data_IF_759457031513
#
_entry.id   IF_759457031513
#
_cell.length_a   1.000
_cell.length_b   1.000
_cell.length_c   1.000
_cell.angle_alpha   90.00
_cell.angle_beta   90.00
_cell.angle_gamma   90.00
#
_symmetry.space_group_name_H-M   'P 1'
#
loop_
_entity.id
_entity.type
_entity.pdbx_description
1 polymer ?
#
# COMPACT_ATOMS: atom_id res chain seq x y z
N UNK A 1 -14.35 39.02 -1.23
CA UNK A 1 -14.75 38.17 -1.27
C UNK A 1 -13.96 36.87 -0.93
N UNK A 2 -14.61 36.49 0.35
CA UNK A 2 -14.20 35.43 0.71
C UNK A 2 -14.31 34.11 -0.14
N UNK A 3 -13.86 33.45 -1.08
CA UNK A 3 -13.72 32.53 -1.59
C UNK A 3 -13.35 31.61 -1.06
N UNK A 4 -14.46 30.61 -0.47
CA UNK A 4 -14.27 29.75 0.54
C UNK A 4 -13.80 28.28 -0.37
N UNK A 5 -12.52 27.82 -0.55
CA UNK A 5 -11.77 27.40 -1.22
C UNK A 5 -12.52 26.28 -0.80
N UNK A 6 -13.51 25.27 -1.20
CA UNK A 6 -14.89 24.80 -0.88
C UNK A 6 -13.41 23.35 -1.22
N UNK A 7 -13.19 22.80 -0.22
CA UNK A 7 -12.25 21.57 0.31
C UNK A 7 -13.55 20.62 -0.16
N UNK A 8 -13.73 20.05 -1.19
CA UNK A 8 -14.26 18.74 -1.89
C UNK A 8 -14.07 17.79 -0.96
N UNK A 9 -14.43 17.65 0.41
CA UNK A 9 -14.74 16.59 0.98
C UNK A 9 -15.90 15.82 0.38
N UNK A 10 -14.93 14.91 -0.44
CA UNK A 10 -16.28 13.99 -1.15
C UNK A 10 -15.30 12.95 -1.81
N UNK A 11 -16.34 11.51 -1.80
CA UNK A 11 -15.37 10.29 -1.68
C UNK A 11 -15.44 10.63 -3.81
N UNK A 12 -14.19 11.30 -4.36
CA UNK A 12 -13.94 11.61 -5.68
C UNK A 12 -13.05 10.47 -5.67
N UNK A 13 -12.38 10.08 -6.91
CA UNK A 13 -11.96 9.04 -7.41
C UNK A 13 -10.47 8.78 -6.84
N UNK A 14 -9.77 10.45 -6.50
CA UNK A 14 -8.47 10.24 -5.51
C UNK A 14 -8.41 9.66 -4.19
N UNK A 15 -9.74 10.65 -3.73
CA UNK A 15 -10.04 9.47 -2.29
C UNK A 15 -9.90 8.04 -2.20
N UNK A 16 -11.21 7.83 -3.27
CA UNK A 16 -11.24 6.02 -3.26
C UNK A 16 -10.14 5.69 -3.64
N UNK A 17 -9.27 5.90 -4.33
CA UNK A 17 -7.60 5.55 -4.93
C UNK A 17 -7.34 5.63 -3.31
N UNK A 18 -7.32 6.27 -2.49
CA UNK A 18 -6.78 6.53 -1.05
C UNK A 18 -7.17 5.83 -0.17
N UNK A 19 -8.88 5.10 -0.08
CA UNK A 19 -9.02 4.23 0.95
C UNK A 19 -8.48 2.89 0.36
N UNK A 20 -8.51 2.58 -0.76
CA UNK A 20 -7.60 1.47 -0.95
C UNK A 20 -6.15 1.33 -0.50
N UNK A 21 -5.79 2.07 -1.16
CA UNK A 21 -4.02 2.14 -0.13
C UNK A 21 -4.12 1.91 0.90
N UNK A 22 -5.26 2.98 1.89
CA UNK A 22 -5.31 2.12 3.14
C UNK A 22 -5.76 0.90 3.62
N UNK A 23 -6.60 0.30 2.82
CA UNK A 23 -7.04 -1.17 3.35
C UNK A 23 -6.03 -1.98 3.39
N UNK A 24 -5.54 -1.68 1.71
CA UNK A 24 -4.35 -2.45 0.82
C UNK A 24 -3.30 -2.41 2.08
N UNK A 25 -2.74 -1.48 2.62
CA UNK A 25 -1.87 -1.34 3.20
C UNK A 25 -1.75 -2.18 5.22
N UNK A 26 -3.31 -2.19 5.33
CA UNK A 26 -3.64 -3.01 6.79
C UNK A 26 -3.69 -4.46 6.22
N UNK A 27 -3.91 -5.14 5.27
CA UNK A 27 -4.28 -5.92 4.84
C UNK A 27 -2.60 -6.88 4.45
N UNK A 28 -1.73 -5.88 3.61
CA UNK A 28 -0.75 -6.13 3.50
C UNK A 28 0.18 -6.08 5.06
N UNK A 29 0.02 -5.59 5.55
CA UNK A 29 1.10 -5.37 7.01
C UNK A 29 0.66 -6.92 7.64
N UNK A 30 -1.09 -7.15 7.93
CA UNK A 30 -1.42 -8.19 8.45
C UNK A 30 -0.68 -9.68 8.04
N UNK A 31 -0.65 -9.68 6.32
CA UNK A 31 -0.49 -11.12 5.83
C UNK A 31 1.25 -10.91 5.83
N UNK A 32 2.24 -9.93 5.88
CA UNK A 32 3.37 -9.92 5.80
C UNK A 32 3.94 -9.92 7.28
N UNK A 33 3.52 -9.71 7.99
CA UNK A 33 3.63 -10.14 9.55
C UNK A 33 3.39 -11.26 9.89
N UNK A 34 2.40 -12.06 9.38
CA UNK A 34 1.86 -13.32 9.58
C UNK A 34 3.26 -14.32 8.74
N UNK A 35 3.37 -13.93 8.12
CA UNK A 35 4.37 -14.74 7.24
C UNK A 35 5.67 -14.71 7.89
N UNK A 36 5.85 -13.61 8.31
CA UNK A 36 7.26 -13.30 9.02
C UNK A 36 7.16 -14.24 10.35
N UNK A 37 6.16 -14.12 11.01
CA UNK A 37 6.36 -15.64 11.92
C UNK A 37 6.47 -16.45 11.89
N UNK A 38 5.81 -16.94 10.42
CA UNK A 38 5.69 -18.70 9.99
C UNK A 38 7.09 -18.62 9.38
N UNK A 39 7.82 -17.77 8.99
CA UNK A 39 8.90 -18.42 8.13
C UNK A 39 10.79 -17.92 9.46
N UNK A 40 10.24 -17.15 10.42
CA UNK A 40 11.61 -16.45 11.09
C UNK A 40 12.18 -17.34 11.25
N UNK A 41 12.40 -18.65 11.24
CA UNK A 41 13.21 -19.64 11.40
C UNK A 41 14.38 -20.30 10.16
N UNK A 42 13.80 -20.05 8.89
CA UNK A 42 14.01 -20.46 7.43
C UNK A 42 14.58 -19.57 6.56
N UNK A 43 14.44 -18.01 7.17
CA UNK A 43 14.59 -16.58 6.06
C UNK A 43 16.29 -16.37 6.99
N UNK A 44 17.63 -16.70 6.94
CA UNK A 44 18.92 -16.40 6.91
C UNK A 44 19.43 -15.22 6.56
N UNK A 45 19.89 -14.24 7.19
CA UNK A 45 21.12 -13.04 6.54
C UNK A 45 20.66 -11.95 6.23
N UNK A 46 20.61 -11.66 4.58
CA UNK A 46 20.55 -10.28 3.66
C UNK A 46 19.14 -10.61 3.51
N UNK A 47 18.26 -11.71 3.32
CA UNK A 47 16.86 -12.34 3.14
C UNK A 47 16.11 -11.63 3.86
N UNK A 48 16.35 -11.96 5.07
CA UNK A 48 15.37 -12.09 6.62
C UNK A 48 15.40 -10.27 6.50
N UNK A 49 16.96 -9.39 6.47
CA UNK A 49 16.82 -7.85 6.85
C UNK A 49 16.32 -7.34 5.64
N UNK A 50 15.97 -7.74 4.36
CA UNK A 50 15.09 -7.32 3.43
C UNK A 50 13.63 -7.43 3.22
N UNK A 51 13.13 -8.30 4.09
CA UNK A 51 12.10 -9.07 4.40
C UNK A 51 11.06 -7.91 5.15
N UNK A 52 12.20 -7.47 6.73
CA UNK A 52 11.88 -6.92 7.48
C UNK A 52 12.10 -5.42 7.04
N UNK A 53 12.78 -4.80 5.90
CA UNK A 53 12.47 -3.41 5.66
C UNK A 53 11.27 -3.74 5.09
N UNK A 54 10.75 -4.94 4.31
CA UNK A 54 9.83 -4.51 3.55
C UNK A 54 8.06 -4.50 4.23
N UNK A 55 8.48 -5.70 5.46
CA UNK A 55 6.96 -5.67 6.00
C UNK A 55 7.38 -4.19 6.84
N UNK A 56 7.92 -3.21 7.30
CA UNK A 56 7.54 -1.73 7.93
C UNK A 56 7.32 -1.00 6.86
N UNK A 57 8.11 -0.85 5.23
CA UNK A 57 8.59 0.50 4.84
C UNK A 57 7.25 0.41 3.71
N UNK A 58 7.16 -0.90 3.22
CA UNK A 58 5.51 -0.71 2.19
C UNK A 58 4.40 -0.54 2.90
N UNK A 59 4.20 -1.17 4.26
CA UNK A 59 2.78 -0.51 5.03
C UNK A 59 2.59 1.08 5.15
N UNK A 60 3.86 1.41 5.56
CA UNK A 60 4.06 2.55 6.12
C UNK A 60 3.77 3.88 4.83
N UNK A 61 4.59 3.46 3.52
CA UNK A 61 4.47 4.15 2.48
C UNK A 61 2.91 4.32 1.62
N UNK A 62 2.41 3.15 1.68
CA UNK A 62 0.95 2.66 1.02
C UNK A 62 -0.38 3.53 2.35
N UNK A 63 0.02 3.77 3.10
CA UNK A 63 -0.86 4.24 4.32
C UNK A 63 -0.14 6.30 4.33
N UNK A 64 0.73 6.07 3.85
CA UNK A 64 1.27 7.77 3.57
C UNK A 64 0.82 8.21 2.20
N UNK A 65 0.60 7.76 1.36
CA UNK A 65 -0.38 7.71 -0.36
C UNK A 65 -1.78 7.46 0.24
N UNK A 66 -2.19 6.59 0.57
CA UNK A 66 -3.43 6.80 0.97
C UNK A 66 -4.32 7.89 1.87
N UNK A 67 -3.48 8.66 2.74
CA UNK A 67 -3.68 10.00 3.57
C UNK A 67 -3.70 10.80 2.85
N UNK A 68 -2.63 11.22 2.39
CA UNK A 68 -2.61 12.16 1.09
C UNK A 68 -3.70 12.13 0.51
N UNK A 69 -3.91 11.43 -0.77
CA UNK A 69 -4.83 11.25 -1.56
C UNK A 69 -6.53 11.64 -1.16
N UNK A 70 -6.58 11.11 0.28
CA UNK A 70 -8.01 11.20 0.96
C UNK A 70 -8.09 12.40 1.36
N UNK A 71 -7.12 13.28 1.95
CA UNK A 71 -7.20 14.78 2.47
C UNK A 71 -7.05 15.47 0.96
N UNK A 72 -6.09 14.97 0.32
CA UNK A 72 -5.77 16.79 -0.60
C UNK A 72 -5.73 16.40 -2.51
N UNK A 73 -6.27 14.62 -2.32
CA UNK A 73 -6.45 14.55 -3.77
C UNK A 73 -7.14 15.56 -4.85
N UNK A 74 -8.11 15.50 -4.27
CA UNK A 74 -8.76 16.77 -5.18
C UNK A 74 -8.59 18.35 -5.84
N UNK A 75 -6.79 18.14 -5.20
CA UNK A 75 -6.31 19.36 -5.59
C UNK A 75 -4.72 18.80 -6.06
N UNK A 76 -4.65 17.89 -6.18
CA UNK A 76 -3.61 17.18 -6.84
C UNK A 76 -3.54 17.40 -8.47
N UNK A 77 -2.31 17.66 -9.15
CA UNK A 77 -2.53 17.54 -10.51
C UNK A 77 -3.03 16.33 -11.13
N UNK A 78 -3.83 16.06 -12.03
CA UNK A 78 -4.39 14.64 -12.61
C UNK A 78 -3.61 14.00 -13.51
N UNK A 79 -1.86 14.46 -13.65
CA UNK A 79 -1.10 13.75 -14.23
C UNK A 79 -0.16 12.81 -13.03
N UNK A 80 -0.45 13.64 -11.97
CA UNK A 80 -0.24 12.70 -10.43
C UNK A 80 -1.06 11.94 -10.01
N UNK A 81 -2.37 11.79 -10.50
CA UNK A 81 -3.33 11.22 -9.51
C UNK A 81 -3.29 9.50 -10.13
N UNK A 82 -2.98 9.82 -11.58
CA UNK A 82 -2.49 8.80 -12.89
C UNK A 82 -1.82 8.20 -12.53
N UNK A 83 -0.06 8.53 -11.91
CA UNK A 83 0.66 7.61 -10.91
C UNK A 83 0.85 7.04 -10.00
N UNK A 84 0.02 7.57 -9.30
CA UNK A 84 -0.77 7.39 -7.75
C UNK A 84 -1.55 5.70 -8.37
N UNK A 85 -2.29 6.10 -9.44
CA UNK A 85 -3.18 4.57 -9.86
C UNK A 85 -2.30 3.68 -10.63
N UNK A 86 -1.00 4.03 -11.18
CA UNK A 86 -0.57 3.14 -11.54
C UNK A 86 0.37 2.54 -10.71
N UNK A 87 0.76 3.15 -9.56
CA UNK A 87 1.32 2.48 -8.37
C UNK A 87 0.49 1.59 -7.70
N UNK A 88 -0.79 1.89 -7.53
CA UNK A 88 -1.74 1.23 -6.93
C UNK A 88 -2.24 -0.52 -7.69
N UNK A 89 -1.68 -0.42 -8.80
CA UNK A 89 -1.32 -1.22 -9.92
C UNK A 89 -0.70 -2.35 -9.87
N UNK A 90 0.60 -1.81 -9.37
CA UNK A 90 1.94 -2.59 -9.32
C UNK A 90 1.43 -2.87 -7.91
N UNK A 91 1.51 -1.92 -6.87
CA UNK A 91 1.47 -2.87 -5.86
C UNK A 91 0.61 -4.30 -5.67
N UNK A 92 -0.66 -4.28 -5.82
CA UNK A 92 -1.63 -4.96 -6.24
C UNK A 92 -0.88 -6.10 -6.40
N UNK A 93 -0.12 -6.19 -7.82
CA UNK A 93 0.86 -6.84 -8.39
C UNK A 93 1.73 -8.10 -7.74
N UNK A 94 2.04 -6.94 -6.83
CA UNK A 94 3.23 -7.51 -5.61
C UNK A 94 2.61 -8.30 -4.21
N UNK A 95 1.23 -7.71 -4.43
CA UNK A 95 0.91 -8.45 -3.17
C UNK A 95 0.24 -9.74 -3.33
N UNK A 96 -0.22 -9.61 -4.46
CA UNK A 96 -0.52 -11.61 -5.12
C UNK A 96 1.08 -12.10 -5.44
N UNK A 97 1.94 -11.54 -5.61
CA UNK A 97 2.97 -12.00 -5.96
C UNK A 97 3.54 -12.87 -4.59
N UNK A 98 3.11 -12.31 -3.52
CA UNK A 98 3.97 -12.55 -2.51
C UNK A 98 2.98 -13.19 -1.65
N UNK A 99 1.68 -13.66 -1.94
CA UNK A 99 0.33 -14.09 -1.77
C UNK A 99 0.42 -15.54 -2.09
N UNK A 100 1.10 -15.69 -3.70
CA UNK A 100 1.77 -16.79 -4.42
C UNK A 100 2.93 -17.53 -3.88
N UNK A 101 3.93 -16.62 -3.98
CA UNK A 101 5.14 -17.11 -3.30
C UNK A 101 5.04 -17.64 -1.52
N UNK A 102 4.42 -17.08 -1.16
CA UNK A 102 4.32 -17.68 0.49
C UNK A 102 3.11 -18.81 0.55
N UNK A 103 1.66 -19.07 -0.53
CA UNK A 103 0.87 -20.14 -0.36
C UNK A 103 1.35 -21.36 -1.56
N UNK A 104 1.95 -21.27 -2.38
CA UNK A 104 2.63 -22.27 -3.63
C UNK A 104 4.04 -22.86 -3.01
N UNK A 105 4.37 -22.15 -2.43
CA UNK A 105 5.86 -22.64 -1.99
C UNK A 105 6.14 -23.20 -0.55
N UNK A 106 4.69 -22.86 0.29
CA UNK A 106 4.69 -23.67 1.65
C UNK A 106 4.46 -25.14 1.36
N UNK A 107 3.97 -25.46 0.26
CA UNK A 107 3.28 -26.93 -0.45
C UNK A 107 3.92 -27.56 -0.64
N UNK A 108 5.41 -27.36 -0.77
CA UNK A 108 6.39 -28.13 -1.27
C UNK A 108 7.57 -28.26 -0.45
#
# INVERSE_FOLDING_TARGET
MLTLAQVNFGLNLAGLIGIIYFLLAIVYFILTVAWLAQRGTSLTGWALALYIIQVIFTPIIMLMCGVILFFQGWRLDPILQIEQFLSLLLIIYFAIKDILINAVYRNR
#
